data_IF_311333781934
#
_entry.id   IF_311333781934
#
_cell.length_a   1.000
_cell.length_b   1.000
_cell.length_c   1.000
_cell.angle_alpha   90.00
_cell.angle_beta   90.00
_cell.angle_gamma   90.00
#
_symmetry.space_group_name_H-M   'P 1'
#
loop_
_entity.id
_entity.type
_entity.pdbx_description
1 polymer ?
#
# COMPACT_ATOMS: atom_id res chain seq x y z
N UNK A 1 18.94 -2.96 -21.05
CA UNK A 1 18.89 -2.12 -20.69
C UNK A 1 17.72 -2.54 -19.44
N UNK A 2 18.02 -1.91 -18.57
CA UNK A 2 16.86 -2.72 -17.41
C UNK A 2 16.14 -1.24 -17.27
N UNK A 3 15.04 -1.63 -17.26
CA UNK A 3 13.83 -0.48 -17.22
C UNK A 3 13.31 -0.64 -15.58
N UNK A 4 13.38 0.35 -14.68
CA UNK A 4 12.49 0.33 -13.49
C UNK A 4 11.80 0.85 -13.50
N UNK A 5 10.19 -0.33 -13.22
CA UNK A 5 9.33 0.41 -13.17
C UNK A 5 8.84 0.85 -11.19
N UNK A 6 8.73 2.34 -11.64
CA UNK A 6 8.57 2.59 -10.11
C UNK A 6 7.01 3.08 -9.99
N UNK A 7 6.26 2.18 -10.07
CA UNK A 7 5.23 1.85 -10.38
C UNK A 7 4.52 1.66 -8.93
N UNK A 8 3.82 1.64 -8.07
CA UNK A 8 3.17 1.08 -6.59
C UNK A 8 1.73 1.33 -6.57
N UNK A 9 1.55 0.27 -6.09
CA UNK A 9 -0.39 0.39 -5.76
C UNK A 9 -0.39 -0.46 -4.34
N UNK A 10 -1.10 0.75 -3.99
CA UNK A 10 -1.61 -0.26 -2.42
C UNK A 10 -2.76 -0.60 -2.27
N UNK A 11 -3.17 -1.90 -1.78
CA UNK A 11 -4.29 -2.57 -2.14
C UNK A 11 -4.58 -2.63 -0.09
N UNK A 12 -6.06 -2.44 -0.20
CA UNK A 12 -6.99 -2.59 1.11
C UNK A 12 -7.96 -3.54 0.59
N UNK A 13 -8.57 -3.58 1.84
CA UNK A 13 -9.80 -4.63 1.68
C UNK A 13 -11.41 -4.40 0.83
N UNK A 14 -11.60 -3.34 1.23
CA UNK A 14 -13.13 -2.38 0.52
C UNK A 14 -12.79 -1.03 0.85
N UNK A 15 -13.43 0.18 0.20
CA UNK A 15 -13.31 1.29 0.44
C UNK A 15 -14.30 1.95 1.95
N UNK A 16 -13.23 2.55 2.07
CA UNK A 16 -14.30 3.37 3.48
C UNK A 16 -15.17 4.42 3.00
N UNK A 17 -16.22 4.74 4.06
CA UNK A 17 -17.37 6.00 3.67
C UNK A 17 -17.00 6.89 3.23
N UNK A 18 -15.70 7.68 3.45
CA UNK A 18 -14.71 9.09 3.46
C UNK A 18 -15.01 9.15 1.67
N UNK A 19 -14.96 10.23 1.51
CA UNK A 19 -14.70 10.09 -0.21
C UNK A 19 -12.62 10.54 -0.04
N UNK A 20 -12.51 10.27 -0.92
CA UNK A 20 -10.80 9.86 -1.11
C UNK A 20 -10.00 11.11 -0.16
N UNK A 21 -10.87 12.35 -0.88
CA UNK A 21 -9.80 13.80 0.29
C UNK A 21 -10.39 14.13 1.67
N UNK A 22 -10.61 13.13 1.67
CA UNK A 22 -11.57 13.25 3.89
C UNK A 22 -10.63 11.73 4.29
N UNK A 23 -10.44 10.69 3.70
CA UNK A 23 -9.65 9.13 4.34
C UNK A 23 -8.44 9.80 4.55
N UNK A 24 -8.69 8.60 6.28
CA UNK A 24 -6.95 9.09 6.57
C UNK A 24 -6.34 8.28 6.22
N UNK A 25 -6.93 6.78 5.64
CA UNK A 25 -6.34 5.59 4.60
C UNK A 25 -5.50 6.55 3.37
N UNK A 26 -6.12 7.57 2.69
CA UNK A 26 -5.36 7.92 1.48
C UNK A 26 -4.45 9.39 1.54
N UNK A 27 -4.48 9.86 2.91
CA UNK A 27 -3.85 10.91 3.63
C UNK A 27 -2.76 10.06 4.10
N UNK A 28 -2.90 9.16 4.56
CA UNK A 28 -1.35 8.59 5.15
C UNK A 28 -0.44 7.74 3.77
N UNK A 29 -1.53 7.14 2.85
CA UNK A 29 -0.71 6.78 2.06
C UNK A 29 -0.23 7.83 1.10
N UNK A 30 -0.39 8.96 1.12
CA UNK A 30 0.31 9.98 0.11
C UNK A 30 1.38 10.30 1.08
N UNK A 31 1.08 10.44 2.06
CA UNK A 31 2.31 11.27 2.77
C UNK A 31 3.59 9.83 3.09
N UNK A 32 3.25 9.10 2.72
CA UNK A 32 4.29 7.44 2.76
C UNK A 32 5.06 7.84 1.29
N UNK A 33 4.14 7.69 0.43
CA UNK A 33 4.53 7.85 -1.16
C UNK A 33 5.88 9.17 -1.09
N UNK A 34 5.36 10.15 -0.60
CA UNK A 34 6.43 11.65 -0.76
C UNK A 34 7.64 11.35 0.02
N UNK A 35 7.19 10.93 1.33
CA UNK A 35 8.61 10.69 1.84
C UNK A 35 9.70 9.15 1.49
N UNK A 36 8.85 8.52 1.40
CA UNK A 36 9.49 7.00 0.46
C UNK A 36 10.19 7.42 -1.01
N UNK A 37 9.56 8.95 -1.30
CA UNK A 37 10.03 8.94 -2.73
C UNK A 37 9.78 7.83 -4.04
N UNK A 38 8.22 7.93 -3.70
CA UNK A 38 7.85 6.99 -4.89
C UNK A 38 6.73 7.75 -5.46
N UNK A 39 7.00 8.05 -6.68
CA UNK A 39 6.51 9.19 -7.78
C UNK A 39 5.51 8.86 -8.49
N UNK A 40 4.85 7.34 -8.67
CA UNK A 40 3.73 7.10 -9.35
C UNK A 40 3.30 5.80 -8.41
N UNK A 41 2.15 6.22 -7.89
CA UNK A 41 1.76 5.44 -7.09
C UNK A 41 -0.10 5.43 -7.20
N UNK A 42 -0.77 4.42 -6.93
CA UNK A 42 -2.12 4.10 -6.97
C UNK A 42 -2.59 3.27 -5.78
N UNK A 43 -4.00 3.62 -5.96
CA UNK A 43 -4.31 2.23 -4.89
C UNK A 43 -6.06 1.29 -5.40
N UNK A 44 -6.04 0.25 -4.26
CA UNK A 44 -7.43 -0.33 -5.00
C UNK A 44 -7.55 -1.02 -3.94
N UNK A 45 -8.70 -1.87 -4.19
CA UNK A 45 -8.85 -2.85 -2.94
C UNK A 45 -9.34 -4.32 -3.18
N UNK A 46 -9.58 -5.29 -2.27
CA UNK A 46 -9.74 -6.28 -3.09
C UNK A 46 -11.57 -6.78 -3.76
N UNK A 47 -12.29 -5.97 -2.92
CA UNK A 47 -13.96 -5.36 -3.56
C UNK A 47 -13.84 -4.93 -4.49
N UNK A 48 -12.42 -4.63 -5.49
CA UNK A 48 -12.93 -4.37 -7.11
C UNK A 48 -12.59 -5.52 -7.31
N UNK A 49 -13.50 -5.85 -8.41
CA UNK A 49 -13.16 -6.91 -9.32
C UNK A 49 -11.97 -7.41 -10.36
N UNK A 50 -11.65 -5.93 -10.89
CA UNK A 50 -10.39 -5.98 -11.47
C UNK A 50 -8.67 -5.76 -10.77
N UNK A 51 -8.74 -6.14 -9.39
CA UNK A 51 -7.60 -5.67 -9.01
C UNK A 51 -6.64 -6.48 -9.52
N UNK A 52 -6.96 -7.83 -9.84
CA UNK A 52 -5.99 -8.67 -9.94
C UNK A 52 -5.19 -8.16 -11.17
N UNK A 53 -6.43 -7.41 -12.19
CA UNK A 53 -5.57 -7.09 -13.46
C UNK A 53 -4.95 -5.67 -13.17
N UNK A 54 -4.90 -4.58 -12.28
CA UNK A 54 -4.92 -3.19 -11.54
C UNK A 54 -3.12 -3.62 -10.94
N UNK A 55 -3.18 -4.51 -10.64
CA UNK A 55 -1.55 -4.56 -9.84
C UNK A 55 -1.04 -5.11 -10.79
N UNK A 56 -1.08 -5.42 -12.02
CA UNK A 56 0.00 -6.01 -13.33
C UNK A 56 1.01 -4.75 -12.87
N UNK A 57 2.58 -5.19 -13.38
CA UNK A 57 3.61 -4.12 -13.41
C UNK A 57 3.39 -3.56 -12.16
N UNK A 58 2.85 -3.81 -10.99
CA UNK A 58 3.16 -2.31 -10.09
C UNK A 58 4.18 -3.39 -8.96
N UNK A 59 4.62 -2.38 -8.03
CA UNK A 59 5.27 -3.26 -6.74
C UNK A 59 3.69 -3.10 -5.71
N UNK A 60 3.29 -3.71 -5.15
CA UNK A 60 2.25 -4.20 -4.70
C UNK A 60 2.41 -3.87 -3.23
N UNK A 61 1.72 -3.16 -2.14
CA UNK A 61 1.57 -3.08 -1.13
C UNK A 61 0.64 -3.47 -0.07
N UNK A 62 0.69 -4.31 0.42
CA UNK A 62 -0.77 -5.34 0.65
C UNK A 62 -0.80 -4.48 2.42
N UNK A 63 -1.97 -3.59 2.57
CA UNK A 63 -2.43 -3.02 3.59
C UNK A 63 -3.12 -3.89 4.22
N UNK A 64 -2.35 -4.39 5.71
CA UNK A 64 -3.20 -5.05 7.04
C UNK A 64 -3.33 -6.82 6.34
N UNK A 65 -3.68 -7.62 7.21
CA UNK A 65 -3.65 -8.90 7.39
C UNK A 65 -4.30 -9.50 6.38
N UNK A 66 -5.51 -9.22 5.64
CA UNK A 66 -6.45 -10.06 4.98
C UNK A 66 -5.74 -9.78 3.48
N UNK A 67 -4.96 -8.88 3.42
CA UNK A 67 -4.56 -8.44 1.43
C UNK A 67 -3.46 -9.13 1.78
N UNK A 68 -2.98 -9.45 2.73
CA UNK A 68 -1.53 -9.91 2.76
C UNK A 68 -1.87 -11.31 2.46
N UNK A 69 -2.38 -12.19 3.58
CA UNK A 69 -2.83 -13.97 2.85
C UNK A 69 -3.09 -13.68 1.81
N UNK A 70 -4.26 -13.00 1.14
CA UNK A 70 -5.09 -13.22 0.03
C UNK A 70 -3.84 -13.27 -1.25
N UNK A 71 -2.94 -12.49 -1.13
CA UNK A 71 -1.90 -12.19 -1.89
C UNK A 71 -0.54 -13.57 -1.91
N UNK A 72 -1.00 -13.91 -0.74
CA UNK A 72 0.25 -14.88 -0.63
C UNK A 72 -0.34 -16.47 -1.17
N UNK A 73 -1.70 -16.43 -0.86
CA UNK A 73 -2.40 -17.71 -1.49
C UNK A 73 -2.67 -17.75 -2.95
N UNK A 74 -2.33 -16.54 -3.63
CA UNK A 74 -2.39 -15.95 -4.90
C UNK A 74 -1.03 -16.03 -5.95
N UNK A 75 0.25 -16.05 -4.83
CA UNK A 75 1.71 -16.04 -5.05
C UNK A 75 1.84 -14.97 -5.92
N UNK A 76 1.33 -13.54 -5.27
CA UNK A 76 1.50 -12.46 -5.71
C UNK A 76 2.58 -11.69 -4.47
N UNK A 77 3.72 -11.30 -5.26
CA UNK A 77 5.00 -10.59 -4.59
C UNK A 77 3.93 -9.16 -3.72
N UNK A 78 4.72 -9.22 -2.75
CA UNK A 78 3.93 -8.04 -2.21
C UNK A 78 4.74 -7.47 -0.62
N UNK A 79 4.68 -6.25 -0.14
CA UNK A 79 5.34 -5.78 0.82
C UNK A 79 3.93 -5.71 1.75
N UNK A 80 3.62 -6.07 3.23
CA UNK A 80 2.93 -5.89 4.06
C UNK A 80 3.21 -4.74 4.78
N UNK A 81 2.22 -4.08 5.02
CA UNK A 81 2.27 -2.85 5.71
C UNK A 81 1.22 -2.91 6.72
N UNK A 82 1.11 -1.90 8.23
CA UNK A 82 0.01 -2.37 8.76
C UNK A 82 -1.16 -1.51 8.09
N UNK A 83 -2.29 -1.82 8.37
CA UNK A 83 -3.66 -0.64 7.18
C UNK A 83 -3.29 0.58 7.82
N UNK A 84 -3.46 1.35 6.61
CA UNK A 84 -3.36 2.93 7.66
C UNK A 84 -4.44 3.52 8.15
N UNK A 85 -5.88 2.69 8.65
CA UNK A 85 -6.86 3.41 9.03
C UNK A 85 -6.39 3.94 10.32
N UNK A 86 -7.00 5.18 10.69
CA UNK A 86 -6.91 5.89 11.98
C UNK A 86 -7.16 5.04 13.05
N UNK A 87 -8.17 3.94 13.06
CA UNK A 87 -8.50 3.28 14.09
C UNK A 87 -7.33 1.94 14.46
N UNK A 88 -6.30 2.18 13.84
CA UNK A 88 -5.08 1.07 13.91
C UNK A 88 -4.76 1.42 15.10
N UNK A 89 -4.54 0.88 16.61
CA UNK A 89 -3.82 1.56 17.43
C UNK A 89 -2.24 1.17 17.02
N UNK A 90 -1.76 0.27 16.18
CA UNK A 90 -0.27 0.07 16.14
C UNK A 90 0.04 1.44 15.65
N UNK A 91 -0.37 2.70 14.96
CA UNK A 91 -0.01 3.92 15.05
C UNK A 91 0.04 4.70 15.99
N UNK A 92 -0.09 4.31 17.26
CA UNK A 92 0.04 4.78 18.55
C UNK A 92 1.89 4.74 18.99
N UNK A 93 2.37 3.87 18.28
CA UNK A 93 4.19 3.56 18.29
C UNK A 93 4.55 4.71 17.07
N UNK A 94 5.00 5.80 18.00
CA UNK A 94 5.67 6.63 16.96
C UNK A 94 7.48 6.42 16.09
N UNK A 95 7.46 5.06 16.08
CA UNK A 95 8.82 4.48 15.83
C UNK A 95 8.03 3.71 14.75
N UNK A 96 6.92 3.10 14.23
CA UNK A 96 6.53 2.36 13.62
C UNK A 96 6.23 3.18 12.17
N UNK A 97 5.97 3.97 11.70
CA UNK A 97 5.41 4.60 10.65
C UNK A 97 7.16 5.32 10.13
N UNK A 98 8.21 5.54 10.50
CA UNK A 98 9.33 5.91 10.02
C UNK A 98 9.98 4.77 9.77
N UNK A 99 10.10 3.56 10.17
CA UNK A 99 10.35 2.55 10.25
C UNK A 99 9.50 1.78 8.83
N UNK A 100 7.88 1.72 8.80
CA UNK A 100 7.27 1.36 7.56
C UNK A 100 8.09 2.20 6.03
N UNK A 101 8.15 3.52 6.42
CA UNK A 101 8.40 4.22 4.99
C UNK A 101 10.08 4.18 4.23
N UNK A 102 10.64 3.21 5.45
CA UNK A 102 12.05 2.85 4.91
C UNK A 102 11.98 1.45 4.36
N UNK A 103 10.69 0.55 4.90
CA UNK A 103 10.75 -0.61 4.05
C UNK A 103 9.80 0.00 2.61
N UNK A 104 8.86 0.63 2.80
CA UNK A 104 8.06 1.10 1.29
C UNK A 104 9.57 1.84 0.89
N UNK A 105 10.33 2.37 0.89
CA UNK A 105 11.34 2.74 -0.03
C UNK A 105 12.32 1.92 -0.36
N UNK A 106 12.77 0.76 0.18
CA UNK A 106 13.89 -0.10 -0.20
C UNK A 106 12.62 -1.72 -1.00
N UNK A 107 10.91 -1.48 -0.61
CA UNK A 107 11.08 -2.35 -1.83
C UNK A 107 10.72 -1.45 -2.73
N UNK A 108 10.03 -0.12 -3.38
CA UNK A 108 9.88 0.20 -4.62
C UNK A 108 11.18 0.64 -5.56
N UNK A 109 12.35 0.78 -4.44
CA UNK A 109 13.51 1.19 -4.97
C UNK A 109 14.11 0.20 -6.11
N UNK A 110 13.60 -1.11 -5.86
CA UNK A 110 13.97 -2.49 -6.16
C UNK A 110 13.94 -2.68 -7.63
#
# INVERSE_FOLDING_TARGET
MTITFNRTIFVGTEPGNNPPNKSQTIKRITKWSIEAGVQNWTWTNLSDPEHMIKIKGYRVIAMGNVVAKYFEKNNVEHLKVPHPSGLNRMWNDPELEPKMIEQIRGFTSQ
#
